data_IF_649094206233
#
_entry.id   IF_649094206233
#
_cell.length_a   1.000
_cell.length_b   1.000
_cell.length_c   1.000
_cell.angle_alpha   90.00
_cell.angle_beta   90.00
_cell.angle_gamma   90.00
#
_symmetry.space_group_name_H-M   'P 1'
#
loop_
_entity.id
_entity.type
_entity.pdbx_description
1 polymer ?
#
# COMPACT_ATOMS: atom_id res chain seq x y z
N UNK A 1 38.77 12.13 17.85
CA UNK A 1 37.76 11.28 17.69
C UNK A 1 37.24 10.69 16.96
N UNK A 2 36.90 9.39 17.22
CA UNK A 2 36.46 8.42 16.56
C UNK A 2 34.94 8.40 16.70
N UNK A 3 34.60 9.21 15.46
CA UNK A 3 32.93 9.32 15.13
C UNK A 3 32.32 7.34 15.36
N UNK A 4 31.65 6.99 16.38
CA UNK A 4 30.91 5.69 15.76
C UNK A 4 30.11 5.86 14.77
N UNK A 5 30.07 4.77 13.89
CA UNK A 5 29.59 5.03 12.79
C UNK A 5 28.17 3.93 13.58
N UNK A 6 27.17 4.51 13.83
CA UNK A 6 25.64 3.68 14.04
C UNK A 6 25.29 3.01 12.95
N UNK A 7 25.64 1.88 13.22
CA UNK A 7 25.12 0.88 12.16
C UNK A 7 23.88 0.71 12.49
N UNK A 8 22.91 1.17 11.41
CA UNK A 8 21.73 1.16 11.71
C UNK A 8 21.14 -0.07 11.04
N UNK A 9 20.25 -0.76 12.04
CA UNK A 9 19.65 -2.01 11.41
C UNK A 9 18.87 -2.01 10.07
N UNK A 10 18.85 -2.96 9.27
CA UNK A 10 18.52 -3.20 7.99
C UNK A 10 16.69 -2.89 7.54
N UNK A 11 16.26 -3.42 8.92
CA UNK A 11 14.87 -3.67 9.53
C UNK A 11 14.05 -2.25 9.62
N UNK A 12 15.51 -0.69 10.22
CA UNK A 12 15.11 0.38 10.44
C UNK A 12 14.80 0.73 9.27
N UNK A 13 16.10 0.85 8.20
CA UNK A 13 16.19 1.66 7.01
C UNK A 13 14.88 1.09 5.75
N UNK A 14 14.30 0.15 6.05
CA UNK A 14 13.28 -0.83 5.27
C UNK A 14 11.86 -0.08 5.83
N UNK A 15 11.67 0.06 7.30
CA UNK A 15 10.54 0.91 7.22
C UNK A 15 10.68 2.22 7.17
N UNK A 16 12.17 2.68 7.51
CA UNK A 16 11.72 4.27 7.10
C UNK A 16 11.46 4.50 5.83
N UNK A 17 11.91 3.26 4.66
CA UNK A 17 11.93 3.63 3.06
C UNK A 17 9.99 3.53 3.08
N UNK A 18 9.45 2.57 3.49
CA UNK A 18 7.96 2.25 3.44
C UNK A 18 7.55 3.22 3.97
N UNK A 19 7.58 3.92 4.53
CA UNK A 19 7.00 5.45 5.65
C UNK A 19 6.96 6.30 4.86
N UNK A 20 8.09 6.55 4.26
CA UNK A 20 8.34 7.96 2.99
C UNK A 20 7.91 7.40 1.93
N UNK A 21 8.05 6.12 1.27
CA UNK A 21 6.76 6.13 0.21
C UNK A 21 5.41 6.34 0.76
N UNK A 22 4.85 5.70 1.42
CA UNK A 22 3.20 5.72 1.68
C UNK A 22 3.14 7.28 1.86
N UNK A 23 4.28 7.94 2.46
CA UNK A 23 3.77 9.74 2.71
C UNK A 23 3.57 10.46 1.44
N UNK A 24 4.64 10.24 0.26
CA UNK A 24 4.76 10.61 -0.74
C UNK A 24 3.80 10.05 -1.47
N UNK A 25 2.99 9.13 -1.40
CA UNK A 25 1.91 8.66 -2.22
C UNK A 25 0.38 9.28 -1.66
N UNK A 26 0.47 9.79 -0.72
CA UNK A 26 -0.32 10.38 0.12
C UNK A 26 -0.84 11.75 -0.02
N UNK A 27 0.77 12.22 0.08
CA UNK A 27 0.75 13.76 -0.69
C UNK A 27 0.21 14.19 -2.23
N UNK A 28 0.51 13.30 -2.96
CA UNK A 28 -0.03 12.98 -4.47
C UNK A 28 -1.80 12.71 -4.51
N UNK A 29 -2.31 12.79 -3.40
CA UNK A 29 -3.83 12.63 -2.95
C UNK A 29 -4.64 11.55 -3.18
N UNK A 30 -5.50 11.08 -2.95
CA UNK A 30 -6.39 10.06 -3.55
C UNK A 30 -7.52 9.92 -4.38
N UNK A 31 -7.77 8.94 -4.19
CA UNK A 31 -9.57 8.78 -4.42
C UNK A 31 -10.05 8.33 -3.22
N UNK A 32 -11.14 8.92 -2.73
CA UNK A 32 -11.95 8.02 -1.83
C UNK A 32 -13.34 7.02 -1.90
N UNK A 33 -13.02 6.06 -1.32
CA UNK A 33 -13.99 5.06 -1.57
C UNK A 33 -15.16 5.02 -0.53
N UNK A 34 -16.18 3.92 -0.74
CA UNK A 34 -16.97 3.85 0.62
C UNK A 34 -16.62 3.57 1.95
N UNK A 35 -17.10 4.04 2.89
CA UNK A 35 -16.84 3.77 4.37
C UNK A 35 -15.66 4.47 4.31
N UNK A 36 -14.96 5.08 3.80
CA UNK A 36 -13.81 6.08 4.41
C UNK A 36 -12.35 5.66 3.98
N UNK A 37 -12.45 4.35 3.37
CA UNK A 37 -11.68 3.51 2.79
C UNK A 37 -10.78 4.84 1.89
N UNK A 38 -9.34 4.66 1.57
CA UNK A 38 -8.73 5.73 0.23
C UNK A 38 -7.42 4.63 -0.31
N UNK A 39 -8.00 5.31 -1.44
CA UNK A 39 -6.78 4.57 -2.77
C UNK A 39 -6.22 5.63 -3.56
N UNK A 40 -4.52 4.99 -3.39
CA UNK A 40 -3.91 5.46 -3.68
C UNK A 40 -3.04 5.25 -4.39
N UNK A 41 -2.92 5.99 -5.67
CA UNK A 41 -2.16 5.53 -6.73
C UNK A 41 -0.24 5.59 -6.38
N UNK A 42 0.46 4.68 -6.85
CA UNK A 42 1.83 4.52 -6.24
C UNK A 42 2.34 4.25 -7.39
N UNK A 43 2.95 4.96 -8.48
CA UNK A 43 4.09 4.87 -9.46
C UNK A 43 4.96 3.56 -9.15
N UNK A 44 4.86 2.87 -10.12
CA UNK A 44 6.01 1.70 -10.40
C UNK A 44 7.21 2.15 -10.30
N UNK A 45 8.25 1.67 -9.52
CA UNK A 45 9.46 1.91 -9.31
C UNK A 45 10.11 1.46 -7.57
N UNK A 46 10.20 2.90 -6.91
CA UNK A 46 11.04 2.78 -5.59
C UNK A 46 10.16 2.53 -4.42
N UNK A 47 9.19 3.83 -4.40
CA UNK A 47 8.33 3.71 -3.93
C UNK A 47 7.03 2.59 -3.75
N UNK A 48 6.82 2.00 -4.93
CA UNK A 48 6.03 0.29 -4.77
C UNK A 48 7.06 -0.60 -4.38
N UNK A 49 7.83 -0.76 -4.31
CA UNK A 49 9.10 -1.40 -4.46
C UNK A 49 9.32 -1.39 -2.51
N UNK A 50 9.09 -0.23 -2.03
CA UNK A 50 9.18 -0.02 -1.12
C UNK A 50 8.00 -0.09 -0.16
N UNK A 51 7.08 -0.14 -0.60
CA UNK A 51 5.16 -0.15 0.07
C UNK A 51 5.31 -1.92 -0.06
N UNK A 52 5.91 -2.57 -1.18
CA UNK A 52 5.26 -3.77 -1.31
C UNK A 52 5.92 -5.12 -0.15
N UNK A 53 7.13 -4.19 0.30
CA UNK A 53 8.14 -4.63 1.15
C UNK A 53 7.89 -4.79 2.58
N UNK A 54 6.92 -3.75 2.71
CA UNK A 54 6.80 -3.73 4.03
C UNK A 54 6.30 -4.73 5.05
N UNK A 55 5.94 -5.76 5.72
CA UNK A 55 5.68 -6.64 6.51
C UNK A 55 3.96 -6.22 7.10
N UNK A 56 4.12 -5.11 7.20
CA UNK A 56 2.96 -4.64 7.72
C UNK A 56 1.59 -3.97 6.60
N UNK A 57 2.11 -4.57 5.16
CA UNK A 57 1.34 -4.44 4.40
C UNK A 57 1.05 -5.95 3.71
N UNK A 58 -0.45 -5.53 3.61
CA UNK A 58 -0.94 -7.07 2.89
C UNK A 58 -0.85 -7.06 1.14
N UNK A 59 -0.10 -7.59 0.71
CA UNK A 59 0.07 -7.61 -0.83
C UNK A 59 -1.14 -8.73 -1.27
N UNK A 60 -1.81 -7.91 -2.19
CA UNK A 60 -2.84 -8.54 -2.85
C UNK A 60 -2.84 -8.75 -4.27
N UNK A 61 -3.22 -9.89 -5.49
CA UNK A 61 -3.16 -9.79 -6.90
C UNK A 61 -4.40 -10.46 -7.13
N UNK A 62 -5.40 -10.58 -6.56
CA UNK A 62 -6.81 -11.01 -6.84
C UNK A 62 -7.70 -10.95 -6.41
N UNK A 63 -9.14 -10.81 -6.65
CA UNK A 63 -10.27 -10.05 -5.44
C UNK A 63 -10.46 -11.35 -4.31
N UNK A 64 -9.85 -12.30 -5.11
CA UNK A 64 -10.34 -13.32 -3.61
C UNK A 64 -9.15 -12.77 -2.12
N UNK A 65 -8.07 -12.79 -2.60
CA UNK A 65 -7.25 -11.74 -1.90
C UNK A 65 -7.59 -11.22 -1.19
N UNK A 66 -7.97 -9.72 -1.92
CA UNK A 66 -8.31 -8.88 -1.32
C UNK A 66 -9.82 -8.97 -0.26
N UNK A 67 -10.44 -10.05 -0.85
CA UNK A 67 -11.55 -9.94 0.00
C UNK A 67 -10.79 -10.93 1.62
N UNK A 68 -10.39 -11.46 1.40
CA UNK A 68 -10.05 -11.63 2.53
C UNK A 68 -8.82 -10.89 3.74
N UNK A 69 -8.33 -9.90 2.61
CA UNK A 69 -7.75 -9.18 3.12
C UNK A 69 -8.47 -8.29 4.29
N UNK A 70 -9.66 -8.12 3.47
CA UNK A 70 -10.81 -7.16 3.92
C UNK A 70 -11.70 -7.39 5.25
N UNK A 71 -11.76 -9.34 5.28
CA UNK A 71 -12.27 -9.75 6.56
C UNK A 71 -11.07 -9.83 7.94
N UNK A 72 -9.77 -9.46 7.86
CA UNK A 72 -8.99 -9.76 8.51
C UNK A 72 -8.88 -8.32 9.33
N UNK A 73 -9.21 -8.20 10.36
CA UNK A 73 -9.25 -6.96 11.07
C UNK A 73 -7.65 -6.25 11.35
N UNK A 74 -6.68 -7.02 10.87
CA UNK A 74 -5.48 -6.70 11.86
C UNK A 74 -4.48 -5.92 10.60
N UNK A 75 -4.88 -6.52 8.95
CA UNK A 75 -4.77 -6.20 7.82
C UNK A 75 -5.60 -4.52 7.97
N UNK A 76 -4.25 -3.06 7.94
CA UNK A 76 -4.90 -1.81 8.06
C UNK A 76 -4.34 -1.17 6.32
N UNK A 77 -3.50 -2.35 6.00
CA UNK A 77 -2.65 -1.18 4.53
C UNK A 77 -2.93 -2.22 3.59
N UNK A 78 -3.12 -2.08 2.36
CA UNK A 78 -3.14 -3.41 1.51
C UNK A 78 -2.47 -2.76 0.56
N UNK A 79 -1.55 -3.19 -0.15
CA UNK A 79 -0.98 -2.88 -1.74
C UNK A 79 -1.38 -4.03 -2.66
N UNK A 80 -1.47 -3.03 -3.98
CA UNK A 80 -2.30 -3.73 -4.73
C UNK A 80 -1.10 -3.49 -6.34
N UNK A 81 -0.62 -4.75 -6.82
CA UNK A 81 0.19 -4.59 -7.78
C UNK A 81 -0.16 -4.48 -9.34
N UNK A 82 0.42 -3.71 -10.19
CA UNK A 82 0.11 -3.35 -11.20
C UNK A 82 -0.54 -4.14 -12.29
N UNK A 83 0.22 -5.58 -12.03
CA UNK A 83 -0.31 -7.05 -12.63
C UNK A 83 -1.42 -7.71 -12.30
N UNK A 84 -2.10 -7.24 -11.56
CA UNK A 84 -3.41 -7.15 -10.29
C UNK A 84 -4.52 -7.50 -11.20
N UNK A 85 -5.23 -8.46 -11.59
CA UNK A 85 -6.28 -8.99 -12.21
C UNK A 85 -7.40 -8.02 -11.83
N UNK A 86 -7.75 -6.82 -11.60
CA UNK A 86 -8.69 -6.14 -10.84
C UNK A 86 -8.99 -4.49 -11.18
N UNK A 87 -10.01 -4.18 -10.99
CA UNK A 87 -9.76 -2.39 -11.67
C UNK A 87 -10.45 -1.85 -10.41
N UNK A 88 -10.30 -0.63 -10.33
CA UNK A 88 -11.16 0.18 -9.69
C UNK A 88 -12.11 0.02 -9.17
N UNK A 89 -13.24 -0.18 -9.85
CA UNK A 89 -14.37 -0.59 -9.87
C UNK A 89 -14.80 -2.06 -9.02
N UNK A 90 -13.80 -2.65 -9.12
CA UNK A 90 -14.08 -4.08 -8.25
C UNK A 90 -13.28 -3.94 -6.75
N UNK A 91 -12.41 -3.11 -6.54
CA UNK A 91 -11.81 -2.45 -5.42
C UNK A 91 -13.31 -1.62 -4.46
N UNK A 92 -13.57 -0.95 -5.55
CA UNK A 92 -14.94 -0.26 -4.80
C UNK A 92 -15.91 -1.26 -4.27
N UNK A 93 -16.46 -2.25 -5.55
CA UNK A 93 -17.42 -3.28 -4.94
C UNK A 93 -16.85 -4.13 -4.03
N UNK A 94 -16.14 -4.46 -3.72
CA UNK A 94 -15.16 -5.00 -2.34
C UNK A 94 -15.65 -4.13 -0.94
N UNK A 95 -15.31 -3.19 -1.16
CA UNK A 95 -14.64 -2.05 -0.07
C UNK A 95 -16.66 -1.63 0.25
N UNK A 96 -17.54 -1.47 -0.51
CA UNK A 96 -18.66 -1.66 -0.60
C UNK A 96 -19.76 -2.55 0.73
N UNK A 97 -18.85 -3.61 0.81
CA UNK A 97 -19.41 -4.96 0.78
C UNK A 97 -18.68 -5.20 2.55
N UNK A 98 -17.72 -4.16 2.90
CA UNK A 98 -17.13 -4.40 4.12
C UNK A 98 -16.90 -3.04 4.60
N UNK A 99 -17.65 -2.73 5.78
CA UNK A 99 -17.40 -1.08 6.51
C UNK A 99 -15.90 -1.15 7.28
N UNK A 100 -15.18 -2.16 7.03
CA UNK A 100 -13.74 -1.47 7.43
C UNK A 100 -12.95 -1.02 7.14
N UNK A 101 -12.49 0.85 7.18
CA UNK A 101 -11.64 1.31 6.78
C UNK A 101 -9.86 0.88 6.92
N UNK A 102 -9.97 1.20 5.05
CA UNK A 102 -8.67 1.02 4.95
C UNK A 102 -7.87 1.48 4.29
N UNK A 103 -6.52 1.11 4.26
CA UNK A 103 -5.54 2.49 3.27
C UNK A 103 -5.25 1.42 2.14
N UNK A 104 -6.01 1.56 0.59
CA UNK A 104 -5.12 1.15 -0.03
C UNK A 104 -3.77 1.82 -0.83
N UNK A 105 -2.71 1.13 -1.26
CA UNK A 105 -1.94 1.45 -2.54
C UNK A 105 -1.94 1.00 -3.97
N UNK A 106 -2.14 1.39 -5.16
CA UNK A 106 -2.28 0.65 -6.13
C UNK A 106 -1.21 1.02 -7.00
N UNK A 107 -0.31 0.42 -7.51
CA UNK A 107 0.50 0.15 -8.20
C UNK A 107 0.08 0.77 -9.79
N UNK A 108 0.44 1.78 -11.03
CA UNK A 108 0.17 2.44 -11.54
C UNK A 108 1.56 2.49 -12.71
N UNK A 109 1.00 2.51 -13.84
CA UNK A 109 2.53 2.40 -14.88
C UNK A 109 3.05 4.11 -14.43
N UNK A 110 4.46 4.22 -14.40
CA UNK A 110 5.31 5.29 -14.62
C UNK A 110 4.69 6.35 -15.69
N UNK A 111 4.62 7.49 -15.32
CA UNK A 111 4.00 8.37 -16.45
C UNK A 111 5.64 8.11 -17.26
N UNK A 112 5.82 8.28 -18.57
CA UNK A 112 6.20 9.00 -19.44
C UNK A 112 6.56 10.36 -19.83
#
# INVERSE_FOLDING_TARGET
MTGQGHNVPPDLLEKTASVAAQQNAMERGCKFLPHGCRLFPVEQGWESTAISRDKSVSVVGTLLELEEAMRDPDVKVVFIPLDAMMTDADIEKICQRNAAVRTFFREVKKGG
#
